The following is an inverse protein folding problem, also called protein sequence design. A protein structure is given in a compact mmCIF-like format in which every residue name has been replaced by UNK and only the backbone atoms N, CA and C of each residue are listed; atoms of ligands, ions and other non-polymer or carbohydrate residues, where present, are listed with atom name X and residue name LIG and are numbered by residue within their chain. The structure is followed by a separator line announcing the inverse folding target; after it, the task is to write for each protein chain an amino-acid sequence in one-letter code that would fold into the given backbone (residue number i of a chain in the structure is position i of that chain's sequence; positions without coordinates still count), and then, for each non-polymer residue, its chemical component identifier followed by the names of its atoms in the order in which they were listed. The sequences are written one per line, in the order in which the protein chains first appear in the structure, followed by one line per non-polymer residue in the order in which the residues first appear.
data_IF_116905773908
#
_entry.id   IF_116905773908
#
_cell.length_a   1.000
_cell.length_b   1.000
_cell.length_c   1.000
_cell.angle_alpha   90.00
_cell.angle_beta   90.00
_cell.angle_gamma   90.00
#
_symmetry.space_group_name_H-M   'P 1'
#
loop_
_entity.id
_entity.type
_entity.pdbx_description
1 polymer ?
#
# COMPACT_ATOMS: atom_id res chain seq x y z
N UNK A 1 -29.58 15.54 -17.44
CA UNK A 1 -30.34 14.37 -17.08
C UNK A 1 -29.71 14.03 -15.92
N UNK A 2 -30.11 14.00 -14.47
CA UNK A 2 -29.40 13.28 -13.30
C UNK A 2 -29.09 12.17 -13.58
N UNK A 3 -28.01 10.99 -13.30
CA UNK A 3 -28.01 10.02 -12.62
C UNK A 3 -29.01 8.86 -11.69
N UNK A 4 -28.93 10.16 -10.94
CA UNK A 4 -30.27 9.44 -9.80
C UNK A 4 -31.68 9.33 -10.32
N UNK A 5 -32.25 10.57 -11.11
CA UNK A 5 -33.31 10.51 -12.31
C UNK A 5 -32.99 9.12 -12.79
N UNK A 6 -32.42 8.85 -13.64
CA UNK A 6 -32.09 7.41 -13.95
C UNK A 6 -32.79 6.10 -13.94
N UNK A 7 -31.86 6.07 -12.20
CA UNK A 7 -31.37 5.35 -11.10
C UNK A 7 -33.21 5.12 -10.81
N UNK A 8 -33.74 5.82 -10.38
CA UNK A 8 -35.21 5.80 -9.97
C UNK A 8 -36.39 5.71 -10.91
N UNK A 9 -36.23 5.86 -12.40
CA UNK A 9 -36.98 5.48 -13.21
C UNK A 9 -36.97 3.97 -13.09
N UNK A 10 -35.74 3.33 -13.53
CA UNK A 10 -35.06 1.88 -13.71
C UNK A 10 -35.65 1.00 -12.37
N UNK A 11 -35.74 1.75 -11.29
CA UNK A 11 -36.21 1.50 -9.99
C UNK A 11 -37.62 0.78 -10.03
N UNK A 12 -38.21 1.81 -10.37
CA UNK A 12 -39.89 2.30 -10.38
C UNK A 12 -40.44 1.37 -11.72
N UNK A 13 -39.72 0.69 -12.80
CA UNK A 13 -40.09 -0.11 -13.35
C UNK A 13 -39.90 -1.58 -13.07
N UNK A 14 -38.82 -1.65 -12.10
CA UNK A 14 -38.21 -2.99 -11.78
C UNK A 14 -39.88 -3.33 -10.71
N UNK A 15 -39.78 -2.74 -10.04
CA UNK A 15 -41.26 -2.96 -9.04
C UNK A 15 -42.48 -2.75 -9.75
N UNK A 16 -42.86 -2.07 -10.97
CA UNK A 16 -43.86 -2.11 -11.25
C UNK A 16 -43.85 -3.38 -12.42
N UNK A 17 -42.50 -4.33 -12.48
CA UNK A 17 -43.36 -5.16 -13.29
C UNK A 17 -43.27 -6.70 -12.69
N UNK A 18 -42.55 -5.97 -10.62
CA UNK A 18 -42.85 -7.24 -10.09
C UNK A 18 -44.06 -7.28 -9.56
N UNK A 19 -44.99 -6.29 -9.81
CA UNK A 19 -46.18 -6.33 -9.49
C UNK A 19 -47.59 -6.57 -10.34
N UNK A 20 -46.80 -6.54 -11.52
CA UNK A 20 -47.90 -6.89 -12.82
C UNK A 20 -47.74 -8.66 -12.87
N UNK A 21 -46.69 -9.02 -12.74
CA UNK A 21 -46.34 -10.68 -12.84
C UNK A 21 -46.50 -12.13 -12.03
N UNK A 22 -47.69 -11.30 -10.97
CA UNK A 22 -48.13 -12.15 -9.64
C UNK A 22 -49.08 -11.69 -9.49
N UNK A 23 -50.15 -12.25 -10.16
CA UNK A 23 -51.87 -11.80 -9.65
C UNK A 23 -52.41 -13.22 -9.49
N UNK A 24 -51.67 -14.14 -9.89
CA UNK A 24 -52.06 -15.53 -9.66
C UNK A 24 -51.75 -16.61 -8.43
N UNK A 25 -50.27 -16.15 -7.93
CA UNK A 25 -49.75 -16.93 -7.29
C UNK A 25 -49.69 -16.57 -5.47
N UNK A 26 -50.62 -15.53 -5.55
CA UNK A 26 -49.94 -14.49 -4.08
C UNK A 26 -50.99 -14.69 -3.21
N UNK A 27 -52.20 -15.14 -3.23
CA UNK A 27 -53.33 -15.78 -1.94
C UNK A 27 -52.31 -16.52 -1.19
N UNK A 28 -52.17 -17.77 -1.75
CA UNK A 28 -51.59 -19.28 -0.92
C UNK A 28 -50.01 -18.52 -0.65
N UNK A 29 -49.09 -17.91 -0.72
CA UNK A 29 -48.03 -17.48 -0.34
C UNK A 29 -48.05 -16.15 0.53
N UNK A 30 -48.83 -15.52 0.22
CA UNK A 30 -49.31 -14.31 1.32
C UNK A 30 -50.21 -14.87 2.56
N UNK A 31 -50.93 -16.36 2.65
CA UNK A 31 -51.63 -17.28 3.45
C UNK A 31 -50.34 -18.02 4.56
N UNK A 32 -49.79 -18.35 3.75
CA UNK A 32 -48.22 -19.11 4.24
C UNK A 32 -47.61 -18.08 5.14
N UNK A 33 -47.13 -17.15 4.26
CA UNK A 33 -46.35 -16.03 4.96
C UNK A 33 -46.59 -15.12 6.02
N UNK A 34 -48.48 -15.63 6.18
CA UNK A 34 -48.89 -15.20 7.40
C UNK A 34 -48.88 -15.67 8.53
N UNK A 35 -49.39 -17.01 7.82
CA UNK A 35 -49.13 -18.62 9.01
C UNK A 35 -47.66 -18.87 9.36
N UNK A 36 -46.62 -18.62 8.57
CA UNK A 36 -45.00 -18.52 9.01
C UNK A 36 -44.96 -17.82 9.85
N UNK A 37 -45.36 -16.29 9.82
CA UNK A 37 -45.37 -15.49 10.71
C UNK A 37 -45.98 -15.49 12.23
N UNK A 38 -47.18 -16.32 12.36
CA UNK A 38 -47.83 -16.24 13.54
C UNK A 38 -46.71 -17.74 13.71
N UNK A 39 -47.14 -18.95 13.22
CA UNK A 39 -46.15 -19.63 13.90
C UNK A 39 -44.45 -19.35 14.31
N UNK A 40 -43.88 -18.45 13.87
CA UNK A 40 -42.59 -18.21 14.01
C UNK A 40 -42.51 -17.09 15.07
N UNK A 41 -43.56 -16.70 15.78
CA UNK A 41 -43.26 -15.71 16.72
C UNK A 41 -44.31 -16.65 17.82
N UNK A 42 -44.78 -17.81 17.51
CA UNK A 42 -45.52 -18.68 18.70
C UNK A 42 -44.61 -19.64 19.16
N UNK A 43 -43.61 -19.89 18.07
CA UNK A 43 -42.28 -21.09 18.53
C UNK A 43 -41.25 -20.17 19.31
N UNK A 44 -41.05 -18.83 18.47
CA UNK A 44 -40.36 -17.99 19.28
C UNK A 44 -40.93 -17.42 20.94
N UNK A 45 -41.69 -17.94 21.15
CA UNK A 45 -42.36 -17.26 22.50
C UNK A 45 -42.89 -18.43 23.36
N UNK A 46 -42.95 -19.53 22.73
CA UNK A 46 -43.20 -21.11 23.21
C UNK A 46 -41.51 -21.54 24.35
N UNK A 47 -40.09 -21.39 22.87
CA UNK A 47 -39.73 -21.86 23.29
C UNK A 47 -38.08 -21.14 24.54
N UNK A 48 -38.69 -19.57 24.89
CA UNK A 48 -38.52 -18.69 25.71
C UNK A 48 -38.96 -18.96 27.04
N UNK A 49 -38.60 -18.83 28.28
CA UNK A 49 -39.70 -18.28 29.36
C UNK A 49 -39.46 -17.29 29.65
N UNK A 50 -39.21 -16.23 28.49
CA UNK A 50 -39.24 -14.74 28.43
C UNK A 50 -39.89 -14.26 27.64
N UNK A 51 -41.16 -13.77 28.31
CA UNK A 51 -42.50 -12.93 27.36
C UNK A 51 -41.61 -11.80 26.74
N UNK A 52 -40.96 -11.28 26.90
CA UNK A 52 -40.54 -9.86 26.46
C UNK A 52 -39.21 -10.10 25.24
N UNK A 53 -38.93 -11.06 24.88
CA UNK A 53 -37.86 -11.19 23.93
C UNK A 53 -38.24 -11.99 22.48
N UNK A 54 -38.86 -11.03 21.40
CA UNK A 54 -39.07 -11.69 20.29
C UNK A 54 -37.84 -11.94 19.77
N UNK A 55 -37.20 -12.57 18.87
CA UNK A 55 -36.14 -12.61 17.84
C UNK A 55 -35.83 -11.36 17.25
N UNK A 56 -34.91 -10.69 18.16
CA UNK A 56 -34.33 -9.52 17.76
C UNK A 56 -32.51 -9.43 17.46
N UNK A 57 -32.77 -8.97 16.11
CA UNK A 57 -31.38 -8.52 16.27
C UNK A 57 -30.39 -7.40 16.21
N UNK A 58 -29.61 -6.87 16.75
CA UNK A 58 -28.97 -5.23 17.08
C UNK A 58 -27.89 -5.59 15.84
N UNK A 59 -28.34 -4.49 15.05
CA UNK A 59 -27.16 -4.00 14.31
C UNK A 59 -26.27 -2.91 14.56
N UNK A 60 -24.63 -3.05 14.69
CA UNK A 60 -23.67 -1.93 15.27
C UNK A 60 -23.78 -1.04 14.67
N UNK A 61 -23.16 -0.30 14.70
CA UNK A 61 -22.82 1.12 14.52
C UNK A 61 -21.71 1.11 12.93
N UNK A 62 -21.22 1.10 11.95
CA UNK A 62 -20.55 0.68 11.08
C UNK A 62 -20.65 -0.44 10.51
N UNK A 63 -22.06 -1.60 10.79
CA UNK A 63 -22.65 -2.08 9.92
C UNK A 63 -23.59 -2.40 9.31
N UNK A 64 -23.79 -3.08 8.38
CA UNK A 64 -25.77 -2.72 7.27
C UNK A 64 -25.49 -4.02 7.49
N UNK A 65 -27.15 -4.46 7.28
CA UNK A 65 -27.94 -5.90 7.70
C UNK A 65 -28.69 -5.77 6.15
N UNK A 66 -28.49 -7.11 5.18
CA UNK A 66 -28.75 -7.17 4.13
C UNK A 66 -30.13 -8.20 4.67
N UNK A 67 -31.70 -7.33 4.74
CA UNK A 67 -32.78 -8.66 5.15
C UNK A 67 -33.32 -9.32 3.64
N UNK A 68 -33.05 -10.64 3.42
CA UNK A 68 -33.57 -11.61 2.23
C UNK A 68 -34.69 -12.42 3.02
N UNK A 69 -35.99 -12.16 2.57
CA UNK A 69 -37.24 -13.11 2.61
C UNK A 69 -37.46 -13.94 1.80
N UNK A 70 -37.74 -15.46 2.08
CA UNK A 70 -37.51 -16.38 1.28
C UNK A 70 -36.21 -16.78 0.51
N UNK A 71 -35.61 -16.04 0.39
CA UNK A 71 -34.12 -15.82 -0.26
C UNK A 71 -34.34 -14.41 -1.37
N UNK A 72 -35.36 -13.71 -0.67
CA UNK A 72 -35.33 -12.68 -1.89
C UNK A 72 -35.21 -11.11 -1.06
N UNK A 73 -34.47 -10.71 -1.83
CA UNK A 73 -33.56 -8.97 -1.21
C UNK A 73 -35.17 -8.50 -0.74
N UNK A 74 -35.43 -7.60 0.61
CA UNK A 74 -36.75 -6.80 1.20
C UNK A 74 -35.78 -5.69 1.52
N UNK A 75 -35.30 -5.47 2.22
CA UNK A 75 -34.41 -4.05 2.59
C UNK A 75 -32.96 -4.34 3.38
N UNK A 76 -32.47 -3.19 3.13
CA UNK A 76 -30.92 -2.47 3.51
C UNK A 76 -31.59 -2.17 5.48
N UNK A 77 -30.93 -2.61 6.17
CA UNK A 77 -30.91 -2.64 7.73
C UNK A 77 -29.65 -2.04 8.47
N UNK A 78 -30.28 -0.71 8.67
CA UNK A 78 -28.74 0.40 9.44
C UNK A 78 -29.14 0.65 10.57
N UNK A 79 -28.03 0.18 11.44
CA UNK A 79 -27.82 0.49 13.04
C UNK A 79 -28.97 0.42 13.89
N UNK A 80 -29.10 -0.42 14.15
CA UNK A 80 -30.25 -0.29 15.22
C UNK A 80 -31.01 -2.15 15.61
N UNK A 81 -31.76 -2.16 16.29
CA UNK A 81 -32.60 -3.08 16.70
C UNK A 81 -33.69 -3.47 15.80
N UNK A 82 -33.89 -4.53 15.13
CA UNK A 82 -34.59 -4.91 14.58
C UNK A 82 -35.29 -6.67 14.85
N UNK A 83 -36.61 -6.52 14.64
CA UNK A 83 -37.50 -7.50 14.71
C UNK A 83 -37.67 -8.50 13.50
N UNK A 84 -37.13 -10.01 13.58
CA UNK A 84 -36.85 -10.55 12.60
C UNK A 84 -37.40 -11.88 12.54
N UNK A 85 -37.97 -12.60 11.76
CA UNK A 85 -38.62 -13.81 11.45
C UNK A 85 -37.64 -15.13 11.40
N UNK A 86 -37.35 -15.88 12.52
CA UNK A 86 -36.65 -17.24 12.37
C UNK A 86 -36.70 -17.81 10.87
N UNK A 87 -38.12 -18.03 10.96
CA UNK A 87 -38.01 -19.07 9.62
C UNK A 87 -38.12 -18.96 8.17
N UNK A 88 -38.36 -17.49 8.12
CA UNK A 88 -38.31 -16.94 6.68
C UNK A 88 -37.60 -15.83 6.09
N UNK A 89 -36.81 -14.67 7.38
CA UNK A 89 -35.84 -13.51 7.31
C UNK A 89 -34.47 -14.34 7.40
N UNK A 90 -33.76 -14.14 6.44
CA UNK A 90 -32.14 -14.12 6.42
C UNK A 90 -31.23 -13.13 6.49
N UNK A 91 -30.58 -12.65 7.62
CA UNK A 91 -29.64 -11.24 7.47
C UNK A 91 -28.53 -11.58 7.55
N UNK A 92 -28.07 -10.98 6.20
CA UNK A 92 -26.26 -10.68 6.27
C UNK A 92 -26.20 -9.35 6.89
N UNK A 93 -24.89 -9.73 7.38
CA UNK A 93 -24.49 -8.91 7.97
C UNK A 93 -23.35 -8.19 7.54
N UNK A 94 -22.91 -6.94 6.89
CA UNK A 94 -22.04 -6.19 6.04
C UNK A 94 -21.47 -5.31 6.87
N UNK A 95 -19.86 -5.58 6.62
CA UNK A 95 -19.03 -4.62 7.83
C UNK A 95 -19.04 -3.30 6.54
N UNK A 96 -18.98 -2.10 6.82
CA UNK A 96 -19.09 -0.62 6.22
C UNK A 96 -17.15 -0.11 6.47
N UNK A 97 -16.89 -0.66 7.53
CA UNK A 97 -15.77 -0.45 7.98
C UNK A 97 -14.41 -1.01 7.06
N UNK A 98 -13.83 0.27 7.20
CA UNK A 98 -12.44 -0.14 6.45
C UNK A 98 -11.78 -1.59 6.93
N UNK A 99 -11.40 -2.25 6.34
CA UNK A 99 -10.64 -3.87 6.40
C UNK A 99 -9.86 -3.53 5.70
N UNK A 100 -8.66 -4.52 6.62
CA UNK A 100 -7.56 -4.97 5.91
C UNK A 100 -7.42 -6.72 5.86
N UNK A 101 -6.70 -6.45 4.52
CA UNK A 101 -6.70 -7.96 4.08
C UNK A 101 -5.63 -8.15 3.68
N UNK A 102 -4.82 -9.34 4.18
CA UNK A 102 -3.40 -9.85 4.69
C UNK A 102 -3.23 -10.67 2.89
N UNK A 103 -2.53 -9.94 2.14
CA UNK A 103 -2.55 -11.10 0.88
C UNK A 103 -2.03 -12.23 1.16
N UNK A 104 -0.70 -12.44 1.90
CA UNK A 104 0.34 -13.41 2.14
C UNK A 104 1.45 -12.92 1.03
N UNK A 105 2.96 -14.07 1.33
CA UNK A 105 3.44 -14.01 0.37
C UNK A 105 3.23 -14.64 -0.62
N UNK A 106 3.51 -13.70 -1.87
CA UNK A 106 3.77 -14.37 -3.34
C UNK A 106 5.22 -14.45 -3.91
N UNK A 107 4.91 -15.61 -4.41
CA UNK A 107 6.51 -16.02 -5.51
C UNK A 107 6.41 -15.37 -7.11
N UNK A 108 6.65 -14.53 -7.21
CA UNK A 108 6.39 -13.97 -8.64
C UNK A 108 7.58 -13.69 -9.59
N UNK A 109 7.65 -13.74 -10.67
CA UNK A 109 8.99 -13.18 -11.30
C UNK A 109 8.76 -11.48 -11.97
N UNK A 110 10.02 -11.14 -11.72
CA UNK A 110 9.91 -9.52 -12.66
C UNK A 110 10.20 -9.64 -13.50
N UNK A 111 10.03 -8.70 -14.51
CA UNK A 111 10.88 -8.27 -15.92
C UNK A 111 12.20 -9.18 -16.43
N UNK A 112 12.78 -8.72 -15.55
CA UNK A 112 14.27 -9.18 -15.74
C UNK A 112 14.34 -10.63 -15.05
N UNK A 113 13.25 -11.34 -15.16
CA UNK A 113 13.52 -12.85 -14.57
C UNK A 113 14.02 -13.38 -13.60
N UNK A 114 14.04 -12.27 -12.53
CA UNK A 114 14.10 -12.77 -11.00
C UNK A 114 12.73 -13.08 -10.30
N UNK A 115 13.01 -14.36 -9.63
CA UNK A 115 12.25 -14.69 -8.73
C UNK A 115 12.23 -13.29 -7.68
N UNK A 116 11.05 -13.45 -6.90
CA UNK A 116 11.24 -12.51 -5.61
C UNK A 116 9.54 -13.06 -5.33
N UNK A 117 9.71 -12.54 -3.69
CA UNK A 117 9.19 -13.22 -3.06
C UNK A 117 8.37 -11.69 -2.29
N UNK A 118 7.05 -11.39 -3.06
CA UNK A 118 6.47 -10.55 -2.39
C UNK A 118 5.49 -10.47 -1.25
N UNK A 119 5.20 -9.63 0.02
CA UNK A 119 4.07 -9.84 1.26
C UNK A 119 3.21 -7.99 0.47
N UNK A 120 2.05 -8.60 1.00
CA UNK A 120 1.09 -7.09 0.20
C UNK A 120 -0.06 -7.21 1.20
N UNK A 121 -0.38 -5.80 1.66
CA UNK A 121 -1.58 -5.80 2.13
C UNK A 121 -2.57 -4.38 1.69
N UNK A 122 -3.83 -4.85 1.31
CA UNK A 122 -5.09 -4.46 1.29
C UNK A 122 -6.08 -4.14 2.21
N UNK A 123 -6.05 -2.99 1.80
CA UNK A 123 -7.41 -1.98 2.70
C UNK A 123 -8.45 -1.40 1.88
N UNK A 124 -9.63 -2.04 2.37
CA UNK A 124 -10.76 -1.38 1.22
C UNK A 124 -11.89 -1.18 2.39
N UNK A 125 -13.70 -0.74 1.67
CA UNK A 125 -14.32 -0.10 2.22
C UNK A 125 -15.34 -1.09 1.34
N UNK A 126 -16.73 -1.22 2.26
CA UNK A 126 -17.73 -1.94 1.43
C UNK A 126 -18.59 -0.25 1.26
N UNK A 127 -18.76 0.44 0.31
CA UNK A 127 -19.72 1.46 -0.10
C UNK A 127 -21.17 0.64 -0.11
N UNK A 128 -21.42 -0.27 -0.83
CA UNK A 128 -23.03 -0.53 -1.21
C UNK A 128 -22.61 -1.85 -0.71
N UNK A 129 -23.67 -2.20 0.28
CA UNK A 129 -23.67 -3.85 0.67
C UNK A 129 -24.76 -4.29 -0.07
N UNK A 130 -25.45 -3.83 -0.83
CA UNK A 130 -26.30 -4.85 -1.90
C UNK A 130 -25.65 -5.54 -2.88
N UNK A 131 -24.68 -4.94 -3.37
CA UNK A 131 -23.71 -5.05 -4.59
C UNK A 131 -22.75 -6.41 -3.89
N UNK A 132 -21.94 -6.08 -2.59
CA UNK A 132 -21.00 -6.92 -2.50
C UNK A 132 -21.71 -8.32 -1.69
N UNK A 133 -22.98 -8.43 -1.61
CA UNK A 133 -23.70 -9.75 -1.54
C UNK A 133 -24.57 -10.23 -2.37
N UNK A 134 -24.78 -9.12 -3.80
CA UNK A 134 -25.45 -10.16 -4.39
C UNK A 134 -24.54 -10.30 -5.81
N UNK A 135 -23.35 -9.69 -5.91
CA UNK A 135 -22.56 -9.48 -7.45
C UNK A 135 -21.40 -10.53 -7.11
N UNK A 136 -21.14 -11.40 -5.85
CA UNK A 136 -19.92 -12.23 -5.84
C UNK A 136 -20.75 -12.92 -4.54
N UNK A 137 -20.20 -13.99 -4.71
CA UNK A 137 -20.66 -14.69 -3.14
C UNK A 137 -19.67 -14.75 -2.09
N UNK A 138 -18.48 -14.27 -2.52
CA UNK A 138 -17.59 -13.88 -1.28
C UNK A 138 -16.64 -13.40 -1.59
N UNK A 139 -16.89 -11.64 -1.18
CA UNK A 139 -16.11 -10.30 -1.79
C UNK A 139 -14.37 -10.64 -1.38
N UNK A 140 -14.72 -11.28 -0.26
CA UNK A 140 -13.34 -11.06 0.20
C UNK A 140 -12.44 -12.09 0.19
N UNK A 141 -12.93 -13.44 -0.47
CA UNK A 141 -11.90 -14.54 -1.33
C UNK A 141 -11.60 -13.67 -3.09
N UNK A 142 -12.42 -13.16 -3.71
CA UNK A 142 -12.97 -12.59 -4.72
C UNK A 142 -12.14 -11.84 -4.35
N UNK A 143 -11.53 -10.61 -3.80
CA UNK A 143 -10.48 -9.26 -3.27
C UNK A 143 -9.11 -10.33 -3.70
N UNK A 144 -8.98 -11.05 -2.41
CA UNK A 144 -8.29 -11.73 -2.12
C UNK A 144 -7.44 -12.35 -3.93
N UNK A 145 -7.79 -12.95 -4.50
CA UNK A 145 -7.79 -13.68 -6.00
C UNK A 145 -7.14 -12.47 -6.67
N UNK A 146 -7.85 -11.09 -7.03
CA UNK A 146 -8.07 -10.68 -7.70
C UNK A 146 -6.74 -9.83 -7.40
N UNK A 147 -6.10 -9.34 -6.30
CA UNK A 147 -5.58 -8.86 -5.69
C UNK A 147 -3.79 -9.44 -6.24
N UNK A 148 -4.17 -10.51 -5.88
CA UNK A 148 -2.85 -11.78 -6.22
C UNK A 148 -2.60 -11.89 -7.82
N UNK A 149 -3.52 -12.03 -8.38
CA UNK A 149 -3.60 -11.71 -10.18
C UNK A 149 -2.74 -10.54 -10.53
N UNK A 150 -3.42 -9.07 -10.29
CA UNK A 150 -2.97 -7.99 -10.00
C UNK A 150 -1.46 -7.74 -10.37
N UNK A 151 -1.31 -8.18 -8.62
CA UNK A 151 -0.04 -8.06 -8.25
C UNK A 151 1.26 -8.83 -9.38
N UNK A 152 0.42 -10.16 -9.71
CA UNK A 152 1.42 -10.97 -11.10
C UNK A 152 1.52 -10.14 -12.12
N UNK A 153 0.88 -9.41 -12.73
CA UNK A 153 0.65 -8.86 -14.06
C UNK A 153 1.46 -7.61 -13.60
N UNK A 154 1.55 -7.00 -12.53
CA UNK A 154 1.82 -5.24 -12.64
C UNK A 154 3.53 -5.94 -12.22
N UNK A 155 3.67 -6.70 -11.21
CA UNK A 155 5.33 -7.16 -11.21
C UNK A 155 6.09 -7.68 -12.20
N UNK A 156 5.13 -8.53 -13.02
CA UNK A 156 5.73 -8.80 -14.57
C UNK A 156 6.04 -8.08 -15.57
N UNK A 157 5.58 -6.66 -15.60
CA UNK A 157 5.80 -5.34 -16.19
C UNK A 157 6.83 -4.92 -15.63
N UNK A 158 7.49 -4.57 -14.34
CA UNK A 158 8.37 -4.33 -14.09
C UNK A 158 9.57 -4.95 -13.59
N UNK A 159 10.72 -4.03 -13.58
CA UNK A 159 11.95 -4.52 -13.33
C UNK A 159 12.26 -4.50 -11.89
N UNK A 160 12.97 -5.41 -11.31
CA UNK A 160 13.87 -5.41 -9.97
C UNK A 160 14.14 -3.81 -9.45
N UNK A 161 14.73 -3.58 -9.75
CA UNK A 161 15.30 -1.98 -9.50
C UNK A 161 13.90 -0.70 -9.49
N UNK A 162 12.98 -0.79 -10.42
CA UNK A 162 11.68 -0.35 -10.09
C UNK A 162 11.25 -0.57 -8.92
N UNK A 163 10.76 -1.61 -8.36
CA UNK A 163 9.89 -2.15 -7.46
C UNK A 163 10.50 -1.67 -6.35
N UNK A 164 11.99 -1.64 -6.18
CA UNK A 164 12.17 -0.83 -4.66
C UNK A 164 12.45 1.16 -4.86
N UNK A 165 12.68 1.57 -6.15
CA UNK A 165 12.75 3.30 -6.08
C UNK A 165 11.17 3.71 -6.67
N UNK A 166 10.41 3.15 -7.62
CA UNK A 166 8.90 3.72 -7.95
C UNK A 166 7.59 3.02 -6.86
N UNK A 167 7.76 2.62 -5.98
CA UNK A 167 7.07 1.59 -5.30
C UNK A 167 5.60 2.71 -5.29
N UNK A 168 5.57 4.10 -5.27
CA UNK A 168 4.48 5.06 -5.23
C UNK A 168 4.14 4.78 -6.73
N UNK A 169 4.57 4.83 -8.00
CA UNK A 169 3.97 4.93 -8.96
C UNK A 169 2.88 3.24 -9.45
N UNK A 170 3.89 2.25 -9.07
CA UNK A 170 3.63 0.81 -9.35
C UNK A 170 2.39 0.37 -8.21
N UNK A 171 1.86 1.05 -6.71
CA UNK A 171 1.30 0.76 -6.17
C UNK A 171 0.07 1.77 -6.75
N UNK A 172 0.02 2.87 -7.46
CA UNK A 172 -1.34 3.35 -8.24
C UNK A 172 -1.52 2.56 -9.28
N UNK A 173 -0.36 1.86 -10.39
CA UNK A 173 -0.91 1.03 -11.49
C UNK A 173 -1.96 -0.04 -10.79
N UNK A 174 -1.40 -0.41 -9.50
CA UNK A 174 -2.49 -1.38 -9.29
C UNK A 174 -3.59 -1.38 -8.79
N UNK A 175 -3.43 0.15 -7.98
CA UNK A 175 -5.00 0.52 -7.54
C UNK A 175 -6.07 0.70 -8.64
N UNK A 176 -5.60 1.33 -9.93
CA UNK A 176 -5.98 1.79 -11.17
C UNK A 176 -6.43 0.57 -11.77
N UNK A 177 -6.09 -0.74 -11.79
CA UNK A 177 -6.57 -1.80 -12.30
C UNK A 177 -7.23 -2.46 -11.58
N UNK A 178 -7.08 -2.27 -10.13
CA UNK A 178 -8.37 -3.03 -9.67
C UNK A 178 -9.43 -2.49 -9.02
N UNK A 179 -9.37 -0.89 -9.03
CA UNK A 179 -10.73 -0.22 -8.67
C UNK A 179 -11.41 -0.50 -9.81
N UNK A 180 -11.46 -0.40 -11.38
CA UNK A 180 -11.89 -1.04 -12.03
C UNK A 180 -13.47 -2.09 -12.14
N UNK A 181 -12.46 -3.13 -11.55
CA UNK A 181 -13.55 -4.30 -11.07
C UNK A 181 -14.21 -4.46 -9.59
N UNK A 182 -13.55 -3.78 -8.67
CA UNK A 182 -14.06 -3.27 -7.18
C UNK A 182 -15.06 -2.47 -7.43
N UNK A 183 -15.34 -1.43 -8.61
CA UNK A 183 -16.48 -0.24 -8.54
C UNK A 183 -18.07 -1.71 -8.74
N UNK A 184 -17.86 -2.60 -9.48
CA UNK A 184 -18.96 -3.42 -10.01
C UNK A 184 -18.83 -4.43 -8.42
N UNK A 185 -18.51 -4.75 -7.79
CA UNK A 185 -18.74 -5.20 -6.34
C UNK A 185 -18.92 -4.50 -4.91
N UNK A 186 -19.59 -3.15 -5.56
CA UNK A 186 -19.69 -1.96 -4.69
C UNK A 186 -18.39 -2.07 -3.66
N UNK A 187 -17.20 -2.08 -3.61
CA UNK A 187 -15.94 -1.64 -2.99
C UNK A 187 -15.81 -0.33 -3.41
N UNK A 188 -15.35 0.09 -2.71
CA UNK A 188 -14.33 1.45 -3.12
C UNK A 188 -13.65 1.80 -1.65
N UNK A 189 -12.30 2.95 -1.93
CA UNK A 189 -11.37 3.66 -1.66
C UNK A 189 -10.41 1.87 -1.06
N UNK A 190 -10.40 1.10 -2.01
CA UNK A 190 -9.30 0.64 -2.31
C UNK A 190 -7.98 1.02 -2.43
N UNK A 191 -7.12 0.51 -1.41
CA UNK A 191 -5.54 0.56 -1.32
C UNK A 191 -4.57 -0.53 -1.63
N UNK A 192 -3.67 -0.74 -1.95
CA UNK A 192 -3.27 -2.08 -1.67
C UNK A 192 -1.62 -1.43 -1.47
N UNK A 193 -0.71 -1.86 -0.60
CA UNK A 193 0.58 -1.47 -0.46
C UNK A 193 1.25 -2.95 -0.18
N UNK A 194 2.37 -2.26 -1.02
CA UNK A 194 3.35 -3.47 -0.75
C UNK A 194 4.26 -3.26 0.32
N UNK A 195 4.30 -4.23 0.92
CA UNK A 195 4.59 -4.57 2.15
C UNK A 195 6.50 -4.59 2.56
N UNK A 196 6.66 -5.67 2.05
CA UNK A 196 8.22 -6.52 1.63
C UNK A 196 8.33 -7.12 0.67
N UNK A 197 9.63 -7.12 0.26
CA UNK A 197 10.00 -7.73 -1.06
C UNK A 197 11.61 -8.69 -0.58
N UNK A 198 11.24 -9.84 -0.27
CA UNK A 198 12.06 -10.42 -0.45
C UNK A 198 13.12 -11.02 -1.48
N UNK A 199 14.00 -10.86 -1.37
CA UNK A 199 14.80 -11.78 -2.49
C UNK A 199 15.51 -13.06 -2.07
N UNK A 200 15.78 -13.76 -2.98
CA UNK A 200 16.54 -15.37 -2.75
C UNK A 200 17.95 -14.76 -2.09
N UNK A 201 18.61 -14.97 -0.89
CA UNK A 201 19.69 -15.18 -1.18
C UNK A 201 21.37 -14.83 -1.94
N UNK A 202 21.44 -16.02 -2.82
CA UNK A 202 22.37 -15.56 -3.88
C UNK A 202 21.80 -14.23 -4.45
N UNK A 203 20.65 -13.85 -4.43
CA UNK A 203 20.45 -12.79 -5.70
C UNK A 203 20.70 -11.10 -4.31
N UNK A 204 20.68 -11.47 -3.51
CA UNK A 204 21.06 -10.52 -2.17
C UNK A 204 22.49 -10.09 -2.41
N UNK A 205 22.86 -11.11 -2.38
CA UNK A 205 24.60 -11.07 -1.76
C UNK A 205 25.17 -10.46 -3.18
N UNK A 206 24.73 -10.98 -4.47
CA UNK A 206 25.38 -10.47 -5.60
C UNK A 206 24.76 -8.92 -5.49
N UNK A 207 23.85 -8.66 -5.34
CA UNK A 207 23.21 -7.31 -5.41
C UNK A 207 24.20 -6.83 -4.33
N UNK A 208 24.10 -7.06 -3.40
CA UNK A 208 25.22 -6.36 -2.14
C UNK A 208 26.85 -5.57 -3.09
N UNK A 209 27.68 -6.82 -3.10
CA UNK A 209 28.29 -7.02 -4.01
C UNK A 209 28.41 -5.75 -4.79
N UNK A 210 27.29 -5.68 -5.83
CA UNK A 210 27.65 -4.62 -7.19
C UNK A 210 27.28 -3.20 -6.45
N UNK A 211 26.34 -3.19 -5.57
CA UNK A 211 26.22 -2.10 -4.83
C UNK A 211 27.20 -1.09 -4.19
N UNK A 212 27.98 -2.31 -3.47
CA UNK A 212 29.25 -1.91 -2.31
C UNK A 212 30.40 -1.65 -3.56
N UNK A 213 30.49 -2.01 -4.96
CA UNK A 213 31.66 -1.45 -5.69
C UNK A 213 31.21 -0.49 -6.31
N UNK A 214 30.11 -0.10 -6.90
CA UNK A 214 29.57 1.40 -6.96
C UNK A 214 29.76 1.96 -6.37
N UNK A 215 29.35 1.86 -5.07
CA UNK A 215 29.28 3.11 -4.07
C UNK A 215 31.15 3.22 -4.04
N UNK A 216 31.82 2.03 -4.01
CA UNK A 216 33.44 2.17 -4.13
C UNK A 216 33.93 3.27 -5.06
N UNK A 217 33.59 2.89 -6.03
CA UNK A 217 33.91 3.16 -7.99
C UNK A 217 33.33 5.03 -7.73
N UNK A 218 32.02 5.42 -6.76
CA UNK A 218 31.76 6.59 -6.74
C UNK A 218 32.45 7.36 -6.00
N UNK A 219 32.85 7.01 -4.79
CA UNK A 219 33.54 7.16 -3.87
C UNK A 219 35.43 7.65 -3.82
N UNK A 220 36.07 6.94 -5.09
CA UNK A 220 37.18 7.05 -5.96
C UNK A 220 36.90 8.23 -6.87
N UNK A 221 35.55 8.52 -7.61
CA UNK A 221 35.51 9.42 -8.82
C UNK A 221 35.23 11.15 -7.76
N UNK A 222 34.38 10.93 -6.96
CA UNK A 222 34.51 11.78 -5.92
C UNK A 222 35.65 12.34 -5.05
N UNK A 223 36.66 11.26 -5.00
CA UNK A 223 37.98 11.56 -4.51
C UNK A 223 38.95 12.21 -5.16
N UNK A 224 38.88 11.73 -6.42
CA UNK A 224 39.97 12.13 -7.56
C UNK A 224 39.45 14.01 -8.29
N UNK A 225 38.05 13.92 -8.00
CA UNK A 225 37.40 15.18 -8.36
C UNK A 225 37.82 16.60 -7.58
N UNK A 226 37.40 16.05 -5.72
CA UNK A 226 38.06 17.09 -4.73
C UNK A 226 39.93 16.88 -5.06
N UNK A 227 40.51 15.95 -5.18
CA UNK A 227 42.18 16.40 -5.69
C UNK A 227 42.03 16.94 -7.26
N UNK A 228 41.21 16.85 -7.74
CA UNK A 228 41.77 17.92 -8.97
C UNK A 228 41.20 19.34 -8.55
N UNK A 229 40.09 19.80 -7.96
CA UNK A 229 39.95 20.83 -7.34
C UNK A 229 41.29 21.36 -6.47
N UNK A 230 41.52 20.53 -5.42
CA UNK A 230 42.77 20.97 -4.27
C UNK A 230 43.80 21.56 -5.52
N UNK A 231 44.44 20.54 -6.38
CA UNK A 231 45.16 20.95 -6.98
C UNK A 231 44.76 22.44 -8.17
N UNK A 232 44.26 22.63 -8.42
CA UNK A 232 43.63 24.08 -8.86
C UNK A 232 43.63 24.93 -8.54
N UNK A 233 43.10 25.13 -6.53
CA UNK A 233 43.24 25.81 -6.09
C UNK A 233 44.64 26.42 -5.62
N UNK A 234 45.53 25.33 -5.19
CA UNK A 234 47.09 25.39 -5.06
C UNK A 234 47.55 26.00 -6.12
N UNK A 235 46.95 25.86 -7.50
CA UNK A 235 47.83 26.26 -8.90
C UNK A 235 47.16 27.73 -8.66
N UNK A 236 45.95 28.48 -8.46
CA UNK A 236 45.44 29.72 -8.38
C UNK A 236 46.76 30.09 -7.07
N UNK A 237 46.75 29.62 -5.72
CA UNK A 237 47.08 30.31 -4.91
C UNK A 237 48.64 30.32 -5.22
N UNK A 238 49.35 29.37 -5.91
CA UNK A 238 51.06 29.51 -6.51
C UNK A 238 51.32 31.00 -7.44
N UNK A 239 49.99 31.15 -8.29
CA UNK A 239 49.95 32.43 -9.24
C UNK A 239 50.05 33.90 -7.94
N UNK A 240 49.34 33.84 -6.82
CA UNK A 240 49.42 34.94 -6.05
C UNK A 240 50.65 35.02 -5.06
N UNK A 241 51.42 33.50 -4.61
CA UNK A 241 52.80 33.45 -4.04
C UNK A 241 53.56 34.19 -4.73
N UNK A 242 53.62 33.65 -6.26
CA UNK A 242 55.05 33.96 -6.88
C UNK A 242 55.14 35.75 -7.03
N UNK A 243 54.45 36.63 -6.65
CA UNK A 243 54.48 37.99 -6.15
C UNK A 243 55.24 38.58 -4.70
N UNK A 244 54.55 37.30 -3.91
CA UNK A 244 55.15 37.65 -2.62
C UNK A 244 56.23 36.68 -2.51
N UNK A 245 57.52 36.97 -2.10
CA UNK A 245 58.42 35.66 -1.82
C UNK A 245 58.20 34.96 -0.15
N UNK A 246 57.52 36.24 0.84
CA UNK A 246 57.87 36.45 1.86
C UNK A 246 56.48 35.01 2.41
N UNK A 247 55.36 35.01 1.61
CA UNK A 247 54.16 34.18 1.89
C UNK A 247 54.67 32.75 1.80
N UNK A 248 55.48 32.23 0.89
CA UNK A 248 56.39 30.91 0.81
C UNK A 248 56.83 30.48 1.93
N UNK A 249 57.56 31.47 2.97
CA UNK A 249 57.91 31.09 4.25
C UNK A 249 56.72 30.64 5.06
N UNK A 250 55.52 31.32 4.75
CA UNK A 250 54.49 31.41 6.19
C UNK A 250 53.65 29.81 6.04
N UNK A 251 53.97 29.22 4.35
CA UNK A 251 52.91 28.15 3.91
C UNK A 251 53.94 27.22 4.36
N UNK A 252 55.55 27.23 4.09
CA UNK A 252 56.54 26.08 4.96
C UNK A 252 56.63 26.26 6.32
N UNK A 253 56.52 27.11 7.06
CA UNK A 253 55.89 26.76 8.43
C UNK A 253 55.29 26.29 8.74
N UNK A 254 54.15 26.21 8.35
CA UNK A 254 52.45 25.93 8.47
C UNK A 254 52.66 24.10 8.55
N UNK A 255 53.01 24.07 7.17
CA UNK A 255 53.13 22.89 6.49
C UNK A 255 54.33 21.83 7.87
N UNK A 256 55.20 22.68 8.29
CA UNK A 256 56.13 21.92 9.49
C UNK A 256 54.81 21.62 10.70
N UNK A 257 54.58 23.03 10.54
CA UNK A 257 53.46 22.72 12.07
C UNK A 257 52.60 21.82 11.88
N UNK A 258 52.00 21.76 11.40
CA UNK A 258 50.94 20.52 10.81
C UNK A 258 51.54 19.14 11.23
N UNK A 259 52.73 18.61 10.46
CA UNK A 259 53.50 17.38 10.31
C UNK A 259 54.14 17.22 11.91
N UNK A 260 54.10 17.92 12.40
CA UNK A 260 55.02 18.16 13.72
C UNK A 260 54.04 17.92 15.00
N UNK A 261 52.66 18.20 14.15
CA UNK A 261 51.10 17.80 15.53
C UNK A 261 51.32 15.96 15.56
N UNK A 262 52.10 15.27 14.36
CA UNK A 262 51.73 13.98 14.48
C UNK A 262 52.93 13.38 15.80
N UNK A 263 52.58 12.74 16.40
CA UNK A 263 53.34 12.40 17.49
C UNK A 263 54.17 11.35 17.39
N UNK A 264 54.51 11.06 15.71
CA UNK A 264 55.38 9.87 15.58
C UNK A 264 56.54 10.10 14.91
N UNK A 265 56.39 11.43 14.43
CA UNK A 265 57.42 11.43 13.12
C UNK A 265 58.61 12.44 13.60
N UNK A 266 59.84 12.04 13.49
CA UNK A 266 61.09 12.56 13.61
C UNK A 266 61.71 13.17 12.10
N UNK A 267 61.19 14.34 12.25
CA UNK A 267 61.76 15.13 10.75
C UNK A 267 63.06 15.52 10.88
N UNK A 268 64.19 14.90 9.93
CA UNK A 268 65.37 15.44 9.38
C UNK A 268 65.82 16.76 8.38
N UNK A 269 65.54 18.15 8.79
CA UNK A 269 65.79 18.62 7.64
C UNK A 269 66.92 18.83 7.17
N UNK A 270 67.53 18.26 5.94
CA UNK A 270 68.90 18.84 5.57
C UNK A 270 68.80 19.93 5.30
N UNK A 271 70.11 20.78 5.23
CA UNK A 271 70.80 22.26 5.32
C UNK A 271 70.88 22.42 3.54
N UNK A 272 70.23 21.50 2.74
CA UNK A 272 70.54 22.16 1.26
C UNK A 272 68.49 22.15 1.19
N UNK A 273 67.67 22.09 1.98
CA UNK A 273 66.35 22.11 1.50
C UNK A 273 65.68 23.66 2.18
N UNK A 274 66.31 24.63 2.79
CA UNK A 274 65.88 25.84 3.37
C UNK A 274 66.62 26.71 2.06
N UNK A 275 65.22 27.36 1.15
CA UNK A 275 66.54 28.10 0.53
C UNK A 275 66.60 29.44 0.90
N UNK A 276 67.78 29.86 0.76
CA UNK A 276 68.84 31.11 1.18
C UNK A 276 68.49 32.10 1.82
N UNK A 277 67.61 32.02 2.84
CA UNK A 277 67.22 32.77 3.62
C UNK A 277 67.93 33.18 4.79
N UNK A 278 68.29 31.80 5.45
CA UNK A 278 69.59 32.46 6.83
C UNK A 278 70.39 33.55 6.40
N UNK A 279 71.30 33.74 4.73
CA UNK A 279 72.02 34.66 4.80
C UNK A 279 71.89 35.78 4.66
N UNK A 280 70.43 36.41 5.31
CA UNK A 280 70.01 38.04 5.17
C UNK A 280 69.76 38.30 6.99
N UNK A 281 70.41 37.45 7.72
CA UNK A 281 69.70 38.16 9.12
C UNK A 281 71.40 38.10 10.22
N UNK A 282 72.30 37.97 9.41
CA UNK A 282 73.90 38.26 10.17
C UNK A 282 74.13 39.24 9.89
#
# INVERSE_FOLDING_TARGET
MNLNEVYNLEYNQIQDNVQNGHTRVNCLTCLYNNIAKITGQIISCVCVPCICCGPTILIDQGYVGILLRNGVFRKILYPGRYTYNVCIDDIRRVSLKTESLHIGTQNLMTNDNLSVIIDAVCFFNVSDAQKAVFNVENYKVSIDSLCKTTLRTVIGENDLNALFTKRTIINKRINELIENYAKNWGISNFNIEIRDVELPESLKRSMAQISEAKMEAQAKIIQAEADSKAVDILREASKSLVESPETLNLLWFNTLKEIAKEKSNTIVVSENVCPKMLNKMF
#
